data_IF_275450338004
#
_entry.id   IF_275450338004
#
_cell.length_a   1.000
_cell.length_b   1.000
_cell.length_c   1.000
_cell.angle_alpha   90.00
_cell.angle_beta   90.00
_cell.angle_gamma   90.00
#
_symmetry.space_group_name_H-M   'P 1'
#
loop_
_entity.id
_entity.type
_entity.pdbx_description
1 polymer ?
#
# COMPACT_ATOMS: atom_id res chain seq x y z
N UNK A 1 -14.70 -12.63 21.33
CA UNK A 1 -15.18 -12.54 22.75
C UNK A 1 -14.71 -10.75 22.78
N UNK A 2 -15.54 -9.97 22.83
CA UNK A 2 -15.45 -8.23 23.52
C UNK A 2 -14.74 -7.79 24.79
N UNK A 3 -13.68 -7.38 25.14
CA UNK A 3 -12.98 -7.33 25.71
C UNK A 3 -13.36 -6.25 26.49
N UNK A 4 -13.83 -6.22 27.55
CA UNK A 4 -14.38 -5.00 28.32
C UNK A 4 -13.19 -4.26 29.46
N UNK A 5 -13.31 -3.08 29.36
CA UNK A 5 -12.29 -2.20 30.30
C UNK A 5 -13.40 -1.01 31.63
N UNK A 6 -13.38 -1.59 32.18
CA UNK A 6 -14.69 -0.74 33.47
C UNK A 6 -13.68 0.28 34.23
N UNK A 7 -14.06 1.42 33.56
CA UNK A 7 -13.62 2.72 34.62
C UNK A 7 -14.80 2.98 35.23
N UNK A 8 -14.43 3.13 36.31
CA UNK A 8 -15.83 3.64 37.64
C UNK A 8 -15.25 5.24 37.91
N UNK A 9 -15.84 6.17 37.52
CA UNK A 9 -15.74 7.37 37.81
C UNK A 9 -17.20 7.75 37.90
N UNK A 10 -18.10 8.06 39.64
CA UNK A 10 -19.02 8.38 39.59
C UNK A 10 -20.48 7.93 38.90
N UNK A 11 -20.87 7.00 39.12
CA UNK A 11 -22.33 6.86 39.47
C UNK A 11 -22.67 6.00 37.84
N UNK A 12 -22.05 6.08 36.67
CA UNK A 12 -22.99 5.73 35.59
C UNK A 12 -21.28 5.17 34.52
N UNK A 13 -21.36 3.76 34.39
CA UNK A 13 -20.05 3.03 33.69
C UNK A 13 -20.77 3.21 32.86
N UNK A 14 -19.79 4.29 31.63
CA UNK A 14 -19.84 4.57 30.20
C UNK A 14 -18.88 3.53 29.80
N UNK A 15 -19.56 2.49 29.51
CA UNK A 15 -18.41 1.21 29.02
C UNK A 15 -18.32 1.31 27.05
N UNK A 16 -17.14 2.28 26.99
CA UNK A 16 -17.00 2.24 25.45
C UNK A 16 -16.62 1.27 24.89
N UNK A 17 -17.68 0.16 24.49
CA UNK A 17 -17.25 -1.04 23.93
C UNK A 17 -16.64 -0.82 22.77
N UNK A 18 -15.31 -0.68 22.02
CA UNK A 18 -14.60 -0.51 20.62
C UNK A 18 -15.00 -1.87 20.26
N UNK A 19 -15.59 -1.71 19.21
CA UNK A 19 -15.99 -2.99 18.10
C UNK A 19 -15.33 -3.45 17.63
N UNK A 20 -14.48 -4.78 18.04
CA UNK A 20 -13.71 -5.43 17.38
C UNK A 20 -13.50 -5.63 15.94
N UNK A 21 -14.70 -5.88 15.40
CA UNK A 21 -15.26 -6.25 13.81
C UNK A 21 -15.37 -4.45 13.21
N UNK A 22 -15.70 -3.75 13.94
CA UNK A 22 -15.12 -2.24 13.12
C UNK A 22 -13.85 -2.10 12.87
N UNK A 23 -12.81 -2.46 13.95
CA UNK A 23 -11.31 -2.29 13.28
C UNK A 23 -11.14 -3.34 12.42
N UNK A 24 -11.38 -4.72 12.45
CA UNK A 24 -11.12 -5.68 11.35
C UNK A 24 -11.62 -5.08 10.26
N UNK A 25 -12.70 -4.67 10.09
CA UNK A 25 -12.99 -4.18 8.99
C UNK A 25 -12.34 -3.20 8.12
N UNK A 26 -11.98 -2.15 9.35
CA UNK A 26 -11.12 -0.82 8.97
C UNK A 26 -9.55 -1.14 8.26
N UNK A 27 -9.36 -2.52 8.75
CA UNK A 27 -7.51 -2.34 8.29
C UNK A 27 -8.08 -3.45 7.26
N UNK A 28 -8.95 -3.96 6.60
CA UNK A 28 -9.26 -4.89 5.41
C UNK A 28 -9.60 -3.57 4.63
N UNK A 29 -10.31 -2.67 4.57
CA UNK A 29 -10.55 -1.34 3.60
C UNK A 29 -9.40 -0.48 3.51
N UNK A 30 -8.93 -0.31 4.42
CA UNK A 30 -7.67 0.60 4.57
C UNK A 30 -6.53 -0.23 3.62
N UNK A 31 -6.70 -1.89 3.41
CA UNK A 31 -5.15 -2.52 2.91
C UNK A 31 -5.45 -2.49 1.41
N UNK A 32 -7.31 -2.40 1.36
CA UNK A 32 -7.66 -2.53 0.08
C UNK A 32 -7.22 -1.60 -0.67
N UNK A 33 -7.98 -0.22 -0.10
CA UNK A 33 -7.48 0.94 -0.88
C UNK A 33 -5.96 1.08 -1.27
N UNK A 34 -5.27 0.78 -0.08
CA UNK A 34 -3.98 0.49 -0.21
C UNK A 34 -3.73 -0.55 -1.52
N UNK A 35 -3.98 -1.01 -1.54
CA UNK A 35 -3.70 -2.16 -2.94
C UNK A 35 -4.44 -1.58 -4.30
N UNK A 36 -5.17 -1.31 -3.97
CA UNK A 36 -5.74 -0.20 -5.37
C UNK A 36 -5.33 0.85 -5.96
N UNK A 37 -4.63 1.21 -4.87
CA UNK A 37 -4.09 2.90 -5.27
C UNK A 37 -2.27 2.35 -5.74
N UNK A 38 -1.60 1.30 -5.33
CA UNK A 38 -0.69 0.74 -5.49
C UNK A 38 -0.18 0.01 -7.11
N UNK A 39 -1.80 -0.77 -7.15
CA UNK A 39 -1.93 -1.25 -9.07
C UNK A 39 -2.22 -0.19 -9.77
N UNK A 40 -3.31 0.12 -9.46
CA UNK A 40 -3.52 1.95 -10.72
C UNK A 40 -1.65 2.45 -10.25
N UNK A 41 -1.50 3.20 -9.85
CA UNK A 41 0.11 3.47 -10.17
C UNK A 41 0.95 3.27 -10.64
N UNK A 42 1.41 1.58 -10.38
CA UNK A 42 1.70 0.72 -10.75
C UNK A 42 1.86 0.15 -12.37
N UNK A 43 0.12 -0.23 -12.58
CA UNK A 43 0.17 -0.26 -13.94
C UNK A 43 -0.08 1.06 -15.02
N UNK A 44 -0.44 2.29 -14.41
CA UNK A 44 -0.53 3.52 -15.38
C UNK A 44 1.10 4.01 -15.96
N UNK A 45 0.64 4.34 -16.95
CA UNK A 45 2.11 5.56 -17.89
C UNK A 45 2.25 7.02 -16.82
N UNK A 46 1.80 6.96 -16.11
CA UNK A 46 1.69 8.40 -15.96
C UNK A 46 2.88 8.92 -14.75
N UNK A 47 3.83 8.17 -14.37
CA UNK A 47 4.63 8.30 -12.87
C UNK A 47 5.87 9.94 -13.20
N UNK A 48 6.14 9.95 -15.01
CA UNK A 48 6.78 11.16 -15.07
C UNK A 48 6.55 12.07 -16.28
N UNK A 49 5.82 12.97 -16.32
CA UNK A 49 5.44 13.59 -17.54
C UNK A 49 6.37 14.94 -18.21
N UNK A 50 7.22 14.80 -19.29
CA UNK A 50 7.71 15.94 -19.58
C UNK A 50 7.03 16.59 -20.72
N UNK A 51 6.75 17.98 -20.69
CA UNK A 51 6.29 18.42 -21.69
C UNK A 51 7.77 19.01 -23.07
N UNK A 52 7.42 18.61 -24.09
CA UNK A 52 8.82 18.83 -25.30
C UNK A 52 7.68 19.71 -26.15
N UNK A 53 8.69 20.39 -27.09
CA UNK A 53 8.35 21.02 -28.36
C UNK A 53 6.88 20.50 -28.98
N UNK A 54 7.33 19.07 -29.09
CA UNK A 54 6.07 18.63 -30.15
C UNK A 54 5.33 17.60 -29.10
N UNK A 55 5.36 17.94 -28.35
CA UNK A 55 4.17 16.66 -27.19
C UNK A 55 4.30 16.49 -25.87
N UNK A 56 3.86 15.45 -25.26
CA UNK A 56 4.03 15.06 -23.97
C UNK A 56 4.85 13.83 -23.85
N UNK A 57 5.79 13.77 -23.00
CA UNK A 57 5.98 12.44 -23.13
C UNK A 57 6.10 11.61 -21.79
N UNK A 58 5.40 10.76 -21.93
CA UNK A 58 4.74 9.85 -20.33
C UNK A 58 6.01 8.75 -19.92
N UNK A 59 6.27 8.81 -18.83
CA UNK A 59 7.14 8.07 -18.23
C UNK A 59 6.70 6.68 -17.19
N UNK A 60 6.07 5.79 -17.51
CA UNK A 60 5.18 4.91 -16.76
C UNK A 60 6.56 3.93 -16.26
N UNK A 61 5.95 2.93 -15.36
CA UNK A 61 7.03 1.82 -15.02
C UNK A 61 7.30 0.85 -16.02
N UNK A 62 6.32 0.43 -16.63
CA UNK A 62 6.57 -0.41 -17.35
C UNK A 62 6.38 -0.23 -19.03
N UNK A 63 5.94 1.17 -19.28
CA UNK A 63 5.77 1.51 -20.63
C UNK A 63 6.29 3.11 -21.02
N UNK A 64 6.67 3.64 -22.00
CA UNK A 64 6.74 4.88 -22.23
C UNK A 64 6.11 5.67 -23.49
N UNK A 65 5.32 6.47 -23.20
CA UNK A 65 4.62 7.07 -24.44
C UNK A 65 4.49 8.22 -24.68
N UNK A 66 4.58 8.69 -26.35
CA UNK A 66 4.88 10.18 -26.09
C UNK A 66 3.66 10.72 -27.16
N UNK A 67 2.51 11.06 -26.42
CA UNK A 67 1.59 11.96 -27.02
C UNK A 67 2.02 13.06 -27.96
N UNK A 68 1.38 12.85 -29.11
CA UNK A 68 1.78 14.38 -30.27
C UNK A 68 2.51 13.76 -31.41
N UNK A 69 3.44 12.46 -31.47
CA UNK A 69 4.68 12.38 -32.24
C UNK A 69 4.00 11.30 -32.82
N UNK A 70 4.27 10.71 -33.73
CA UNK A 70 3.75 9.38 -34.19
C UNK A 70 5.15 7.98 -34.79
N UNK A 71 6.51 8.27 -33.71
CA UNK A 71 7.31 7.66 -33.08
C UNK A 71 6.80 7.27 -31.76
N UNK A 72 6.60 5.47 -32.11
CA UNK A 72 7.15 4.85 -30.72
C UNK A 72 8.48 4.43 -30.34
N UNK A 73 8.43 5.63 -29.55
CA UNK A 73 9.91 5.20 -28.73
C UNK A 73 9.87 3.94 -27.85
N UNK A 74 9.99 3.12 -28.31
CA UNK A 74 9.63 2.05 -27.78
C UNK A 74 11.59 1.70 -26.79
N UNK A 75 11.69 2.97 -25.71
CA UNK A 75 12.83 3.13 -25.34
C UNK A 75 12.77 2.68 -24.14
N UNK A 76 13.29 1.36 -24.33
CA UNK A 76 14.20 0.24 -23.26
C UNK A 76 14.83 1.63 -22.09
N UNK A 77 13.70 1.00 -20.37
CA UNK A 77 14.81 1.87 -19.35
C UNK A 77 16.01 0.79 -18.98
N UNK A 78 16.89 1.51 -20.47
CA UNK A 78 18.48 0.76 -19.69
C UNK A 78 19.08 0.95 -18.52
N UNK A 79 18.47 2.05 -17.89
CA UNK A 79 19.08 2.75 -17.05
C UNK A 79 18.73 1.70 -15.65
N UNK A 80 20.08 1.61 -14.97
CA UNK A 80 19.96 0.28 -13.93
C UNK A 80 19.33 1.05 -12.44
N UNK A 81 19.17 1.69 -12.37
CA UNK A 81 18.18 3.07 -11.43
C UNK A 81 16.72 2.32 -11.67
N UNK A 82 16.39 2.58 -13.20
CA UNK A 82 15.20 2.37 -12.87
C UNK A 82 14.39 0.76 -13.14
N UNK A 83 15.45 -0.23 -13.73
CA UNK A 83 15.00 -1.31 -13.29
C UNK A 83 15.18 -1.71 -11.38
N UNK A 84 15.75 -0.74 -11.18
CA UNK A 84 15.53 -1.22 -9.52
C UNK A 84 14.09 -0.56 -8.76
N UNK A 85 14.11 0.63 -9.35
CA UNK A 85 12.75 0.77 -9.05
C UNK A 85 11.53 -0.32 -9.15
N UNK A 86 11.51 -0.86 -10.55
CA UNK A 86 10.38 -1.81 -11.09
C UNK A 86 10.92 -2.79 -9.97
N UNK A 87 12.11 -3.24 -9.80
CA UNK A 87 12.19 -4.48 -8.95
C UNK A 87 11.69 -4.01 -7.86
N UNK A 88 11.95 -3.07 -6.84
CA UNK A 88 11.59 -2.75 -5.67
C UNK A 88 9.88 -2.24 -5.26
N UNK A 89 9.28 -1.67 -6.12
CA UNK A 89 7.93 -1.58 -6.52
C UNK A 89 7.10 -2.93 -6.59
N UNK A 90 7.58 -3.64 -7.40
CA UNK A 90 6.95 -5.44 -8.12
C UNK A 90 7.24 -5.73 -6.33
N UNK A 91 8.20 -6.14 -5.75
CA UNK A 91 8.51 -7.02 -4.74
C UNK A 91 7.61 -6.16 -3.62
N UNK A 92 7.04 -4.81 -3.20
CA UNK A 92 6.23 -4.34 -2.77
C UNK A 92 5.15 -4.32 -2.66
N UNK A 93 4.56 -4.37 -3.92
CA UNK A 93 2.79 -5.01 -4.34
C UNK A 93 2.78 -6.31 -4.18
N UNK A 94 3.72 -7.41 -4.54
CA UNK A 94 3.88 -9.02 -4.10
C UNK A 94 3.39 -8.66 -2.44
N UNK A 95 3.86 -7.93 -1.58
CA UNK A 95 4.09 -7.75 -0.43
C UNK A 95 2.69 -7.62 0.40
N UNK A 96 2.40 -6.44 -0.45
CA UNK A 96 0.77 -6.01 -0.12
C UNK A 96 -0.36 -6.46 -0.55
N UNK A 97 -0.17 -7.42 -1.50
CA UNK A 97 -1.13 -8.46 -1.89
C UNK A 97 -1.12 -9.50 -0.87
N UNK A 98 -0.13 -10.10 -0.15
CA UNK A 98 -0.04 -11.05 0.35
C UNK A 98 -0.75 -10.52 1.78
N UNK A 99 -0.57 -9.50 2.47
CA UNK A 99 -1.00 -8.27 3.47
C UNK A 99 -2.90 -8.21 3.41
N UNK A 100 -3.06 -8.17 1.92
CA UNK A 100 -4.36 -8.11 2.13
C UNK A 100 -4.94 -9.26 1.98
N UNK A 101 -4.73 -10.42 1.76
CA UNK A 101 -4.80 -12.23 1.75
C UNK A 101 -4.75 -12.12 3.36
N UNK A 102 -4.09 -12.04 3.91
CA UNK A 102 -3.73 -11.98 5.42
C UNK A 102 -5.30 -11.18 5.88
N UNK A 103 -5.57 -10.12 5.66
CA UNK A 103 -6.62 -9.53 5.93
C UNK A 103 -8.24 -10.31 5.54
N UNK A 104 -8.16 -10.52 4.40
CA UNK A 104 -9.22 -11.14 4.11
C UNK A 104 -9.54 -12.64 4.52
N UNK A 105 -8.20 -13.56 4.71
CA UNK A 105 -8.27 -14.51 5.66
C UNK A 105 -8.84 -14.79 7.31
N UNK A 106 -8.11 -13.62 7.93
CA UNK A 106 -8.88 -13.08 9.06
C UNK A 106 -10.08 -12.43 9.51
N UNK A 107 -10.44 -12.16 8.24
CA UNK A 107 -12.25 -11.39 8.53
C UNK A 107 -13.18 -12.49 8.10
N UNK A 108 -12.66 -13.77 7.29
CA UNK A 108 -13.76 -14.25 6.19
C UNK A 108 -13.19 -15.54 6.78
N UNK A 109 -12.08 -16.27 6.97
CA UNK A 109 -11.83 -17.72 6.93
C UNK A 109 -11.40 -17.77 8.49
N UNK A 110 -12.82 -18.90 9.31
CA UNK A 110 -12.48 -18.90 10.76
C UNK A 110 -11.90 -20.53 10.82
N UNK A 111 -11.27 -21.26 10.05
CA UNK A 111 -10.07 -22.18 9.89
C UNK A 111 -9.00 -21.86 10.67
N UNK A 112 -8.58 -20.68 10.30
CA UNK A 112 -7.43 -20.69 10.54
C UNK A 112 -6.93 -20.27 11.80
N UNK A 113 -5.63 -20.30 12.55
CA UNK A 113 -5.24 -19.45 13.73
C UNK A 113 -5.01 -18.22 13.34
N UNK A 114 -6.10 -17.20 14.05
CA UNK A 114 -6.31 -15.65 14.01
C UNK A 114 -4.54 -15.05 13.99
N UNK A 115 -4.05 -15.52 15.53
CA UNK A 115 -2.80 -15.06 15.40
C UNK A 115 -2.09 -15.18 14.22
N UNK A 116 -2.18 -16.47 13.66
CA UNK A 116 -0.93 -16.57 12.50
C UNK A 116 -1.05 -15.47 11.49
N UNK A 117 -2.13 -15.33 11.03
CA UNK A 117 -2.61 -14.53 9.96
C UNK A 117 -2.71 -12.91 9.93
N UNK A 118 -2.69 -12.47 12.13
CA UNK A 118 -2.37 -11.60 11.68
C UNK A 118 -0.70 -10.76 11.80
N UNK A 119 -0.28 -11.70 12.15
CA UNK A 119 1.46 -11.90 12.02
C UNK A 119 1.85 -11.67 10.99
N UNK A 120 1.50 -12.61 9.95
CA UNK A 120 1.61 -12.41 8.80
C UNK A 120 1.36 -11.46 8.09
N UNK A 121 0.09 -10.80 8.39
CA UNK A 121 -0.20 -9.62 7.66
C UNK A 121 0.64 -8.49 8.12
N UNK A 122 0.67 -8.16 9.22
CA UNK A 122 2.19 -7.06 9.81
C UNK A 122 3.21 -7.45 9.07
N UNK A 123 3.82 -8.60 9.01
CA UNK A 123 5.20 -8.55 8.52
C UNK A 123 5.31 -8.39 7.07
N UNK A 124 4.33 -9.07 5.96
CA UNK A 124 3.75 -9.03 4.89
C UNK A 124 3.68 -7.49 4.84
N UNK A 125 3.08 -6.48 5.57
CA UNK A 125 2.73 -5.14 5.02
C UNK A 125 3.58 -4.52 5.58
N UNK A 126 4.32 -4.29 6.47
CA UNK A 126 5.60 -4.11 6.70
C UNK A 126 6.83 -3.74 5.82
N UNK A 127 6.64 -4.90 5.57
CA UNK A 127 7.63 -5.76 4.45
C UNK A 127 7.66 -4.67 2.72
N UNK A 128 6.29 -5.14 2.33
CA UNK A 128 5.56 -4.21 1.65
C UNK A 128 5.54 -2.57 1.20
N UNK A 129 5.56 -2.09 2.73
CA UNK A 129 5.71 -0.75 2.52
C UNK A 129 7.34 -0.25 2.52
N UNK A 130 8.13 -1.28 2.76
CA UNK A 130 9.73 -0.69 3.15
C UNK A 130 10.26 -1.04 1.62
N UNK A 131 10.07 -1.30 0.82
CA UNK A 131 9.94 -1.81 -0.65
C UNK A 131 9.60 -0.97 -1.29
N UNK A 132 7.97 -0.88 -1.14
CA UNK A 132 7.44 0.16 -2.29
C UNK A 132 7.90 1.46 -1.69
N UNK A 133 8.52 2.24 -0.67
CA UNK A 133 9.03 3.30 -0.37
C UNK A 133 10.66 3.66 -0.89
N UNK A 134 11.60 2.03 -0.77
CA UNK A 134 13.00 1.90 -1.49
C UNK A 134 12.32 2.64 -3.26
N UNK A 135 11.46 2.05 -3.81
CA UNK A 135 11.26 2.37 -5.05
C UNK A 135 10.80 3.64 -5.60
N UNK A 136 9.81 4.32 -4.24
CA UNK A 136 9.77 5.58 -4.60
C UNK A 136 10.92 6.85 -4.24
N UNK A 137 11.54 6.32 -3.52
CA UNK A 137 12.82 7.20 -3.11
C UNK A 137 13.96 7.12 -4.32
N UNK A 138 14.51 5.85 -4.82
CA UNK A 138 15.13 6.19 -5.97
C UNK A 138 14.49 6.71 -7.29
N UNK A 139 13.02 6.98 -7.57
CA UNK A 139 12.39 7.31 -8.67
C UNK A 139 12.70 8.97 -8.32
N UNK A 140 12.28 8.92 -7.22
CA UNK A 140 11.67 10.40 -6.68
C UNK A 140 13.24 11.08 -6.66
N UNK A 141 14.58 10.71 -6.82
CA UNK A 141 15.52 11.80 -6.75
C UNK A 141 16.08 11.55 -8.05
N UNK A 142 15.63 10.34 -9.06
CA UNK A 142 16.14 10.56 -10.29
C UNK A 142 15.85 11.08 -11.47
N UNK A 143 14.10 11.09 -11.04
CA UNK A 143 13.40 12.09 -12.03
C UNK A 143 12.80 13.31 -11.11
N UNK A 144 12.74 13.94 -12.25
CA UNK A 144 12.01 15.75 -11.32
C UNK A 144 10.96 16.37 -11.43
N UNK A 145 9.60 15.16 -12.52
CA UNK A 145 8.80 15.68 -13.24
C UNK A 145 7.39 15.00 -12.93
N UNK A 146 7.36 14.82 -11.28
CA UNK A 146 6.34 13.55 -10.86
C UNK A 146 5.10 13.81 -11.47
N UNK A 147 4.10 13.15 -11.73
CA UNK A 147 2.98 12.91 -12.08
C UNK A 147 2.03 12.03 -11.02
N UNK A 148 0.43 12.60 -11.58
CA UNK A 148 -0.55 11.74 -10.20
C UNK A 148 -0.27 10.18 -10.28
N UNK A 149 0.39 9.34 -11.00
CA UNK A 149 0.16 7.96 -10.51
C UNK A 149 1.56 7.70 -9.82
N UNK A 150 2.74 8.28 -9.84
CA UNK A 150 3.50 8.22 -8.55
C UNK A 150 2.96 8.87 -7.07
N UNK A 151 1.92 10.02 -7.30
CA UNK A 151 1.32 10.31 -6.29
C UNK A 151 0.41 9.21 -5.44
N UNK A 152 0.24 8.19 -6.40
CA UNK A 152 -1.13 7.32 -5.79
C UNK A 152 -0.29 5.89 -5.18
N UNK A 153 0.65 6.05 -5.70
CA UNK A 153 1.92 5.07 -4.94
C UNK A 153 2.61 5.30 -3.70
N UNK A 154 2.42 6.71 -3.37
CA UNK A 154 2.94 7.54 -2.50
C UNK A 154 1.59 7.47 -1.51
N UNK A 155 0.71 7.76 -1.69
CA UNK A 155 -0.74 7.31 -1.02
C UNK A 155 -0.81 5.87 -0.03
N UNK A 156 -0.62 4.89 -1.46
CA UNK A 156 -0.57 3.64 -1.19
C UNK A 156 0.37 3.47 0.13
N UNK A 157 1.56 3.79 0.10
CA UNK A 157 2.63 3.90 1.47
C UNK A 157 1.66 4.60 2.39
N UNK A 158 1.55 5.28 2.66
CA UNK A 158 0.40 6.13 3.39
C UNK A 158 -0.23 5.26 4.15
N UNK A 159 -0.99 4.64 3.00
CA UNK A 159 -2.62 3.80 3.75
C UNK A 159 -1.80 2.55 3.99
N UNK A 160 -0.78 2.18 3.85
CA UNK A 160 -0.04 0.32 4.26
C UNK A 160 0.18 0.84 5.52
N UNK A 161 1.07 2.19 6.03
CA UNK A 161 1.70 2.55 6.94
C UNK A 161 0.24 2.49 8.03
N UNK A 162 -0.82 2.86 7.74
CA UNK A 162 -1.99 3.01 8.49
C UNK A 162 -2.81 1.43 8.95
N UNK A 163 -2.71 0.60 7.61
CA UNK A 163 -2.97 -0.16 8.08
C UNK A 163 -2.15 -1.39 8.88
N UNK A 164 -0.76 -1.19 8.59
CA UNK A 164 0.14 -1.80 9.54
C UNK A 164 -0.07 -1.64 10.76
N UNK A 165 -0.18 -0.07 11.28
CA UNK A 165 -0.46 0.17 12.54
C UNK A 165 -1.93 -0.32 12.87
N UNK A 166 -2.92 -0.45 12.04
CA UNK A 166 -4.72 -0.88 12.75
C UNK A 166 -4.22 -2.54 13.39
N UNK A 167 -3.40 -2.97 12.41
CA UNK A 167 -3.22 -4.79 12.40
C UNK A 167 -2.44 -5.07 13.40
N UNK A 168 -1.17 -3.75 14.17
CA UNK A 168 -0.88 -4.10 15.44
C UNK A 168 -1.79 -4.03 16.73
N UNK A 169 -2.35 -2.76 16.55
CA UNK A 169 -3.52 -3.05 17.62
C UNK A 169 -4.30 -3.61 17.43
N UNK A 170 -4.89 -4.03 16.54
CA UNK A 170 -5.67 -5.33 16.97
C UNK A 170 -4.96 -6.86 17.15
N UNK A 171 -3.65 -7.03 17.21
CA UNK A 171 -2.59 -7.81 17.16
C UNK A 171 -2.68 -8.21 19.05
N UNK A 172 -2.41 -6.53 19.52
CA UNK A 172 -2.37 -6.55 20.89
C UNK A 172 -3.59 -7.20 21.46
N UNK A 173 -4.68 -6.33 21.35
CA UNK A 173 -6.28 -6.42 21.70
C UNK A 173 -6.57 -8.01 21.65
N UNK A 174 -6.01 -8.71 20.54
CA UNK A 174 -6.52 -10.07 20.45
C UNK A 174 -5.61 -11.26 21.65
N UNK A 175 -4.76 -10.10 22.09
CA UNK A 175 -3.82 -11.08 23.35
C UNK A 175 -3.88 -10.78 24.60
N UNK A 176 -5.10 -9.40 25.00
CA UNK A 176 -5.59 -9.10 26.49
C UNK A 176 -6.66 -9.73 26.40
#
# INVERSE_FOLDING_TARGET
>A
MPVQVTQQRNGSSFTHKIDIRGMAGGMLLVSLLACVFNVIGFATSGWSVRKLSSGSYHIGLWEQCVCGSNQDYGGSASKSWFKATQAMTTIGLIFLILALLASVFYVFVHIFNKNVCLTAGIVSAALGCLFCLIGLIIFGVKEKNHNWSFAFVCISAILSLFGTILMVILFRKARD
#
